data_IF_159511709936
#
_entry.id   IF_159511709936
#
_cell.length_a   1.000
_cell.length_b   1.000
_cell.length_c   1.000
_cell.angle_alpha   90.00
_cell.angle_beta   90.00
_cell.angle_gamma   90.00
#
_symmetry.space_group_name_H-M   'P 1'
#
loop_
_entity.id
_entity.type
_entity.pdbx_description
1 polymer ?
#
# COMPACT_ATOMS: atom_id res chain seq x y z
N UNK A 1 -46.65 20.96 -5.00
CA UNK A 1 -45.65 19.36 -5.93
C UNK A 1 -44.69 19.58 -6.89
N UNK A 2 -43.93 20.03 -6.32
CA UNK A 2 -42.45 19.64 -6.89
C UNK A 2 -41.34 18.66 -6.37
N UNK A 3 -40.73 18.01 -7.92
CA UNK A 3 -39.95 16.66 -7.24
C UNK A 3 -38.18 17.09 -6.67
N UNK A 4 -38.44 16.97 -5.61
CA UNK A 4 -36.71 16.77 -4.51
C UNK A 4 -35.93 16.11 -5.85
N UNK A 5 -35.47 16.63 -6.95
CA UNK A 5 -34.34 16.60 -7.54
C UNK A 5 -33.05 15.64 -6.59
N UNK A 6 -32.67 15.09 -6.11
CA UNK A 6 -32.07 13.67 -5.49
C UNK A 6 -30.58 13.60 -6.60
N UNK A 7 -29.65 15.10 -6.29
CA UNK A 7 -28.54 15.04 -7.57
C UNK A 7 -27.32 13.61 -6.02
N UNK A 8 -27.27 12.81 -5.82
CA UNK A 8 -26.24 12.23 -5.51
C UNK A 8 -25.74 11.75 -6.49
N UNK A 9 -24.77 12.68 -6.93
CA UNK A 9 -24.07 11.71 -8.09
C UNK A 9 -22.54 12.08 -8.24
N UNK A 10 -21.87 12.45 -6.83
CA UNK A 10 -20.91 13.03 -6.40
C UNK A 10 -19.70 11.77 -5.22
N UNK A 11 -20.65 11.41 -4.71
CA UNK A 11 -19.90 10.42 -3.65
C UNK A 11 -18.96 8.97 -4.23
N UNK A 12 -18.55 8.76 -5.72
CA UNK A 12 -18.53 7.80 -6.34
C UNK A 12 -16.76 7.91 -6.42
N UNK A 13 -16.20 8.58 -6.50
CA UNK A 13 -14.66 8.71 -6.99
C UNK A 13 -13.62 9.03 -5.64
N UNK A 14 -13.96 9.89 -4.84
CA UNK A 14 -13.66 10.15 -3.33
C UNK A 14 -12.97 8.54 -2.49
N UNK A 15 -13.87 7.90 -2.67
CA UNK A 15 -13.66 6.30 -2.32
C UNK A 15 -12.34 6.04 -2.77
N UNK A 16 -12.09 5.64 -3.99
CA UNK A 16 -10.71 5.40 -4.44
C UNK A 16 -9.89 5.93 -4.41
N UNK A 17 -9.78 7.57 -4.10
CA UNK A 17 -8.13 8.25 -3.79
C UNK A 17 -7.61 8.11 -2.10
N UNK A 18 -9.34 7.26 -1.65
CA UNK A 18 -8.97 7.36 -0.38
C UNK A 18 -8.04 6.04 0.31
N UNK A 19 -8.69 5.36 -0.54
CA UNK A 19 -8.17 3.63 -0.48
C UNK A 19 -6.57 3.92 -0.99
N UNK A 20 -6.50 4.49 -2.13
CA UNK A 20 -5.06 4.75 -3.02
C UNK A 20 -3.90 5.68 -1.59
N UNK A 21 -4.43 6.55 -1.24
CA UNK A 21 -3.69 7.20 -0.44
C UNK A 21 -3.33 6.11 0.88
N UNK A 22 -4.43 5.65 1.55
CA UNK A 22 -3.79 4.58 2.79
C UNK A 22 -3.43 3.08 2.29
N UNK A 23 -3.42 3.34 0.77
CA UNK A 23 -2.42 1.50 0.81
C UNK A 23 -0.71 2.23 0.54
N UNK A 24 -0.89 3.63 0.12
CA UNK A 24 0.14 4.56 0.20
C UNK A 24 1.52 4.54 1.57
N UNK A 25 0.44 5.01 2.11
CA UNK A 25 0.39 5.63 3.70
C UNK A 25 0.97 4.03 4.58
N UNK A 26 -0.01 3.46 3.97
CA UNK A 26 0.22 1.65 4.98
C UNK A 26 1.99 1.13 4.74
N UNK A 27 1.99 1.34 3.33
CA UNK A 27 3.63 0.61 2.68
C UNK A 27 4.63 1.35 3.35
N UNK A 28 4.43 3.10 2.84
CA UNK A 28 5.36 3.61 4.30
C UNK A 28 5.74 3.83 5.32
N UNK A 29 4.90 3.42 6.05
CA UNK A 29 4.65 3.06 7.55
C UNK A 29 5.48 1.82 7.31
N UNK A 30 5.29 0.71 6.88
CA UNK A 30 5.71 -0.40 6.89
C UNK A 30 6.98 -0.33 6.70
N UNK A 31 7.82 0.26 5.46
CA UNK A 31 9.20 0.72 5.35
C UNK A 31 10.27 1.27 5.99
N UNK A 32 9.36 2.49 6.77
CA UNK A 32 9.83 2.80 8.42
C UNK A 32 10.12 2.32 9.14
N UNK A 33 9.13 1.07 9.65
CA UNK A 33 9.54 0.34 10.62
C UNK A 33 10.28 -0.26 10.06
N UNK A 34 10.22 -1.10 9.19
CA UNK A 34 11.65 -1.89 8.54
C UNK A 34 12.99 -1.43 8.78
N UNK A 35 13.12 -0.03 8.45
CA UNK A 35 14.11 0.53 9.09
C UNK A 35 14.47 0.84 10.25
N UNK A 36 13.41 1.26 11.31
CA UNK A 36 14.09 1.80 12.09
C UNK A 36 14.41 0.02 13.08
N UNK A 37 13.73 -0.75 12.58
CA UNK A 37 13.83 -2.27 13.38
C UNK A 37 15.78 -2.58 13.03
N UNK A 38 15.65 -2.05 11.68
CA UNK A 38 17.13 -2.76 11.44
C UNK A 38 18.39 -1.62 12.05
N UNK A 39 18.24 -0.65 12.15
CA UNK A 39 18.88 0.81 13.02
C UNK A 39 19.05 0.25 14.34
N UNK A 40 17.77 -0.08 14.78
CA UNK A 40 18.26 -0.46 16.07
C UNK A 40 18.64 -1.89 16.84
N UNK A 41 18.60 -2.98 15.93
CA UNK A 41 19.26 -4.29 16.24
C UNK A 41 18.21 -4.72 17.00
N UNK A 42 16.93 -4.44 16.47
CA UNK A 42 15.98 -5.40 17.27
C UNK A 42 15.38 -6.31 16.60
N UNK A 43 14.13 -6.73 16.94
CA UNK A 43 13.73 -8.26 16.47
C UNK A 43 14.86 -9.34 15.99
N UNK A 44 14.59 -9.81 14.61
CA UNK A 44 15.80 -10.66 14.06
C UNK A 44 16.84 -10.23 13.91
N UNK A 45 16.94 -8.45 14.11
CA UNK A 45 18.44 -7.95 13.37
C UNK A 45 19.38 -8.04 14.15
N UNK A 46 18.53 -8.76 15.58
CA UNK A 46 19.87 -9.22 16.74
C UNK A 46 21.18 -9.71 16.37
N UNK A 47 20.65 -10.78 15.67
CA UNK A 47 21.54 -11.61 15.59
C UNK A 47 22.67 -11.35 14.43
N UNK A 48 23.99 -10.67 14.41
CA UNK A 48 24.76 -10.14 13.95
C UNK A 48 24.99 -10.83 12.60
N UNK A 49 25.07 -12.33 12.70
CA UNK A 49 25.79 -13.24 11.17
C UNK A 49 24.82 -12.94 10.04
N UNK A 50 23.58 -11.75 9.70
CA UNK A 50 22.90 -12.22 8.27
C UNK A 50 22.41 -10.50 8.53
N UNK A 51 22.02 -9.57 9.47
CA UNK A 51 21.05 -8.79 9.32
C UNK A 51 21.13 -7.93 8.47
N UNK A 52 21.92 -7.32 7.66
CA UNK A 52 21.65 -6.79 6.11
C UNK A 52 21.28 -7.77 4.64
N UNK A 53 21.72 -8.87 4.74
CA UNK A 53 21.02 -9.34 3.93
C UNK A 53 19.24 -9.66 4.24
N UNK A 54 18.86 -9.66 5.27
CA UNK A 54 17.82 -10.11 5.72
C UNK A 54 17.17 -8.96 5.96
N UNK A 55 17.30 -7.79 6.05
CA UNK A 55 16.91 -6.31 5.80
C UNK A 55 16.34 -5.91 4.65
N UNK A 56 17.56 -6.24 3.50
CA UNK A 56 17.37 -6.28 1.85
C UNK A 56 16.18 -6.76 1.31
N UNK A 57 16.10 -8.59 1.73
CA UNK A 57 15.16 -9.06 1.69
C UNK A 57 13.69 -8.73 2.36
N UNK A 58 13.21 -8.04 3.74
CA UNK A 58 12.19 -7.68 4.07
C UNK A 58 11.76 -6.72 2.75
N UNK A 59 12.64 -5.50 2.85
CA UNK A 59 12.31 -4.20 2.32
C UNK A 59 11.85 -4.60 0.74
N UNK A 60 12.36 -5.50 0.15
CA UNK A 60 12.33 -5.94 -1.29
C UNK A 60 10.72 -6.69 -1.11
N UNK A 61 10.57 -7.82 -0.23
CA UNK A 61 9.04 -8.21 0.07
C UNK A 61 7.94 -7.37 0.05
N UNK A 62 8.15 -6.37 0.78
CA UNK A 62 7.06 -4.88 0.88
C UNK A 62 7.15 -4.35 -0.15
N UNK A 63 7.71 -3.99 -1.21
CA UNK A 63 7.97 -3.68 -2.45
C UNK A 63 7.08 -4.15 -3.28
N UNK A 64 7.35 -5.39 -3.65
CA UNK A 64 6.64 -6.53 -3.83
C UNK A 64 5.41 -6.39 -4.36
N UNK A 65 5.18 -6.57 -2.65
CA UNK A 65 3.92 -6.59 -2.44
C UNK A 65 2.55 -5.27 -2.41
N UNK A 66 3.25 -4.92 -2.64
CA UNK A 66 2.68 -3.52 -3.24
C UNK A 66 2.90 -2.66 -4.63
N UNK A 67 3.60 -3.76 -5.60
CA UNK A 67 3.73 -3.49 -6.90
C UNK A 67 2.57 -4.45 -7.42
N UNK A 68 2.48 -5.31 -6.88
CA UNK A 68 1.27 -6.77 -7.23
C UNK A 68 0.05 -5.96 -6.60
N UNK A 69 0.29 -5.26 -5.65
CA UNK A 69 -1.33 -4.52 -5.49
C UNK A 69 -1.69 -3.40 -6.31
N UNK A 70 -0.54 -2.52 -6.34
CA UNK A 70 -0.80 -1.80 -7.97
C UNK A 70 -1.31 -2.55 -9.23
N UNK A 71 -0.57 -3.65 -9.11
CA UNK A 71 -1.28 -4.04 -10.53
C UNK A 71 -2.86 -4.81 -10.67
N UNK A 72 -2.92 -5.13 -9.73
CA UNK A 72 -4.11 -5.64 -9.52
C UNK A 72 -5.04 -4.83 -9.09
N UNK A 73 -4.99 -3.52 -8.78
CA UNK A 73 -5.70 -2.04 -9.36
C UNK A 73 -6.11 -1.93 -10.38
N UNK A 74 -5.02 -1.65 -11.17
CA UNK A 74 -4.73 -0.99 -12.53
C UNK A 74 -5.58 -2.53 -13.53
N UNK A 75 -5.65 -3.21 -13.43
CA UNK A 75 -5.67 -4.51 -13.81
C UNK A 75 -7.68 -4.67 -13.79
N UNK A 76 -8.47 -3.91 -12.42
CA UNK A 76 -9.68 -3.65 -11.96
C UNK A 76 -10.31 -2.75 -12.39
N UNK A 77 -9.55 -1.26 -13.20
CA UNK A 77 -9.62 -0.37 -13.94
C UNK A 77 -9.57 -0.42 -15.36
N UNK A 78 -8.88 -1.66 -16.29
CA UNK A 78 -9.21 -1.77 -17.42
C UNK A 78 -10.11 -2.87 -17.21
N UNK A 79 -11.11 -2.52 -16.89
CA UNK A 79 -12.84 -3.54 -17.67
C UNK A 79 -12.59 -4.58 -18.87
N UNK A 80 -12.95 -5.19 -19.05
CA UNK A 80 -12.56 -6.37 -20.43
C UNK A 80 -13.09 -5.71 -20.96
N UNK A 81 -11.62 -5.36 -22.53
CA UNK A 81 -11.51 -4.51 -23.72
C UNK A 81 -12.72 -5.45 -24.49
N UNK A 82 -13.89 -5.44 -24.82
CA UNK A 82 -15.00 -5.06 -25.52
C UNK A 82 -14.11 -5.06 -27.32
#
# INVERSE_FOLDING_TARGET
>A
MTPFHRTLKTSFSHGKYQENWIQYRTTAEALKRETYLYKTGAAEYRQEKATFPLFVQRIEAIIEGDTSNWKQYISREEGPAA
#
